data_IF_228188201909
#
_entry.id   IF_228188201909
#
_cell.length_a   1.000
_cell.length_b   1.000
_cell.length_c   1.000
_cell.angle_alpha   90.00
_cell.angle_beta   90.00
_cell.angle_gamma   90.00
#
_symmetry.space_group_name_H-M   'P 1'
#
loop_
_entity.id
_entity.type
_entity.pdbx_description
1 polymer ?
#
# COMPACT_ATOMS: atom_id res chain seq x y z
N UNK A 1 8.10 -16.93 -15.46
CA UNK A 1 7.93 -15.60 -15.63
C UNK A 1 9.44 -14.61 -15.52
N UNK A 2 9.21 -13.23 -15.78
CA UNK A 2 10.26 -12.48 -15.50
C UNK A 2 10.03 -11.60 -14.29
N UNK A 3 11.06 -11.33 -13.38
CA UNK A 3 10.70 -10.92 -12.05
C UNK A 3 12.23 -9.83 -11.51
N UNK A 4 11.78 -8.96 -11.24
CA UNK A 4 13.01 -8.20 -10.13
C UNK A 4 13.50 -8.88 -9.04
N UNK A 5 14.47 -9.31 -8.97
CA UNK A 5 15.21 -10.02 -7.49
C UNK A 5 16.06 -9.67 -6.92
N UNK A 6 15.51 -8.93 -5.48
CA UNK A 6 16.67 -8.88 -5.13
C UNK A 6 17.34 -9.81 -4.24
N UNK A 7 19.15 -9.86 -4.63
CA UNK A 7 19.77 -10.56 -4.13
C UNK A 7 20.78 -10.33 -3.07
N UNK A 8 20.37 -8.95 -2.46
CA UNK A 8 21.28 -8.60 -1.36
C UNK A 8 21.70 -7.11 -0.99
N UNK A 9 22.07 -6.50 -0.87
CA UNK A 9 22.23 -5.14 -0.30
C UNK A 9 22.86 -4.71 -1.26
N UNK A 10 21.39 -3.54 -2.20
CA UNK A 10 21.83 -2.65 -3.22
C UNK A 10 22.25 -3.52 -4.69
N UNK A 11 21.61 -4.73 -4.58
CA UNK A 11 21.71 -5.73 -5.36
C UNK A 11 20.27 -6.44 -6.07
N UNK A 12 19.96 -5.86 -7.27
CA UNK A 12 18.92 -6.15 -8.00
C UNK A 12 18.65 -7.55 -8.97
N UNK A 13 18.08 -8.54 -9.67
CA UNK A 13 18.53 -9.14 -10.93
C UNK A 13 16.98 -9.30 -11.88
N UNK A 14 17.06 -8.68 -12.92
CA UNK A 14 16.17 -9.00 -13.55
C UNK A 14 16.41 -10.29 -14.09
N UNK A 15 15.03 -11.52 -13.93
CA UNK A 15 15.71 -12.57 -14.05
C UNK A 15 14.43 -13.49 -14.54
N UNK A 16 14.51 -14.56 -15.20
CA UNK A 16 13.53 -15.79 -15.43
C UNK A 16 13.32 -16.34 -13.67
N UNK A 17 12.48 -16.82 -13.69
CA UNK A 17 11.81 -17.26 -11.88
C UNK A 17 10.64 -18.30 -12.25
N UNK A 18 10.49 -18.87 -11.57
CA UNK A 18 9.15 -19.94 -12.03
C UNK A 18 7.65 -19.40 -11.67
N UNK A 19 7.07 -19.89 -12.51
CA UNK A 19 5.61 -19.25 -12.30
C UNK A 19 4.81 -19.33 -10.69
N UNK A 20 4.18 -18.33 -9.95
CA UNK A 20 3.53 -18.61 -8.93
C UNK A 20 2.73 -20.27 -9.12
N UNK A 21 2.96 -20.95 -8.09
CA UNK A 21 1.55 -21.86 -7.79
C UNK A 21 0.82 -21.49 -6.89
N UNK A 22 -0.55 -21.60 -7.48
CA UNK A 22 -1.81 -21.66 -6.77
C UNK A 22 -2.17 -22.92 -6.12
N UNK A 23 -2.38 -21.89 -4.89
CA UNK A 23 -2.82 -23.34 -3.66
C UNK A 23 -4.29 -22.56 -3.29
N UNK A 24 -4.82 -24.13 -3.59
CA UNK A 24 -6.40 -24.05 -3.53
C UNK A 24 -6.96 -23.14 -3.96
N UNK A 25 -7.81 -22.20 -4.06
CA UNK A 25 -8.59 -21.07 -4.63
C UNK A 25 -7.95 -19.81 -4.54
N UNK A 26 -6.77 -19.49 -4.81
CA UNK A 26 -6.25 -18.63 -5.13
C UNK A 26 -6.09 -18.27 -6.76
N UNK A 27 -6.10 -17.16 -7.05
CA UNK A 27 -5.87 -16.38 -8.34
C UNK A 27 -4.76 -16.11 -8.87
N UNK A 28 -3.97 -16.07 -9.84
CA UNK A 28 -3.56 -15.48 -11.17
C UNK A 28 -3.62 -14.56 -11.00
N UNK A 29 -2.97 -13.53 -11.04
CA UNK A 29 -3.18 -12.11 -10.86
C UNK A 29 -1.70 -11.79 -12.16
N UNK A 30 -2.52 -11.66 -13.09
CA UNK A 30 -1.31 -10.61 -14.57
C UNK A 30 -0.63 -9.54 -13.72
N UNK A 31 0.21 -8.58 -13.47
CA UNK A 31 0.11 -7.43 -12.86
C UNK A 31 0.21 -6.50 -13.90
N UNK A 32 -0.45 -5.39 -13.81
CA UNK A 32 -0.56 -4.62 -14.64
C UNK A 32 1.04 -3.10 -13.92
N UNK A 33 1.14 -3.12 -12.63
CA UNK A 33 1.68 -1.96 -11.99
C UNK A 33 1.63 -2.11 -10.72
N UNK A 34 2.86 -1.94 -10.09
CA UNK A 34 3.38 -1.88 -9.00
C UNK A 34 4.33 -0.34 -8.40
N UNK A 35 3.80 -0.42 -6.95
CA UNK A 35 4.03 0.95 -6.68
C UNK A 35 5.69 0.81 -5.92
N UNK A 36 6.32 1.34 -5.32
CA UNK A 36 7.40 1.06 -4.83
C UNK A 36 7.09 1.58 -3.29
N UNK A 37 7.48 1.13 -2.50
CA UNK A 37 7.28 2.07 -0.97
C UNK A 37 8.81 1.82 -0.63
N UNK A 38 9.03 2.90 0.45
CA UNK A 38 9.97 3.17 1.39
C UNK A 38 10.36 1.82 2.09
N UNK A 39 9.70 1.21 2.51
CA UNK A 39 10.29 -0.21 2.90
C UNK A 39 10.51 -0.95 1.48
N UNK A 40 10.39 -1.33 0.77
CA UNK A 40 11.23 -1.77 -0.43
C UNK A 40 12.52 -1.10 -0.28
N UNK A 41 12.24 0.28 -0.46
CA UNK A 41 14.14 1.14 -0.01
C UNK A 41 14.99 0.58 0.69
N UNK A 42 14.10 -0.09 2.14
CA UNK A 42 15.07 -0.61 2.80
C UNK A 42 15.39 -1.67 2.67
N UNK A 43 14.73 -2.67 2.20
CA UNK A 43 15.06 -3.91 2.08
C UNK A 43 16.34 -4.28 1.10
N UNK A 44 15.84 -2.79 -0.15
CA UNK A 44 17.05 -2.57 -1.03
C UNK A 44 18.88 -2.56 -0.40
N UNK A 45 18.82 -1.42 0.73
CA UNK A 45 19.48 -1.23 0.92
C UNK A 45 20.23 -1.88 2.44
N UNK A 46 19.71 -3.15 2.54
CA UNK A 46 20.16 -3.88 3.27
C UNK A 46 19.50 -3.63 4.76
N UNK A 47 18.54 -2.64 5.16
CA UNK A 47 18.08 -2.21 6.29
C UNK A 47 17.04 -3.08 7.18
N UNK A 48 16.40 -4.05 6.36
CA UNK A 48 15.10 -5.13 6.55
C UNK A 48 15.55 -6.19 7.14
N UNK A 49 15.84 -6.79 8.17
CA UNK A 49 15.84 -8.42 8.40
C UNK A 49 14.70 -9.35 7.96
N UNK A 50 13.41 -8.60 8.28
CA UNK A 50 12.43 -9.51 7.68
C UNK A 50 12.45 -9.63 6.17
N UNK A 51 13.36 -9.09 5.38
CA UNK A 51 13.32 -9.36 3.46
C UNK A 51 14.57 -9.65 3.41
N UNK A 52 14.91 -11.15 3.75
CA UNK A 52 16.21 -11.48 3.73
C UNK A 52 16.00 -12.06 2.10
N UNK A 53 17.05 -12.01 1.55
CA UNK A 53 17.77 -12.13 0.13
C UNK A 53 17.89 -13.53 0.08
N UNK A 54 17.58 -14.61 -1.41
CA UNK A 54 16.78 -13.55 -2.63
C UNK A 54 15.44 -13.80 -2.46
N UNK A 55 14.97 -12.40 -2.17
CA UNK A 55 13.18 -12.45 -2.51
C UNK A 55 13.08 -11.47 -3.42
N UNK A 56 11.43 -11.83 -4.24
CA UNK A 56 10.92 -10.42 -4.69
C UNK A 56 10.12 -9.87 -4.08
N UNK A 57 10.41 -8.60 -4.04
CA UNK A 57 9.33 -7.54 -3.28
C UNK A 57 8.60 -6.79 -4.25
N UNK A 58 8.24 -6.01 -3.63
CA UNK A 58 6.62 -5.34 -3.90
C UNK A 58 5.83 -5.58 -3.27
N UNK A 59 4.76 -4.49 -2.87
CA UNK A 59 3.58 -5.01 -2.32
C UNK A 59 2.66 -4.04 -2.68
N UNK A 60 2.44 -3.20 -3.38
CA UNK A 60 1.25 -2.17 -3.80
C UNK A 60 1.39 -2.31 -4.72
N UNK A 61 0.49 -3.34 -5.01
CA UNK A 61 0.08 -4.61 -6.68
C UNK A 61 -1.13 -4.20 -7.03
N UNK A 62 -1.71 -3.79 -8.48
CA UNK A 62 -3.05 -3.78 -9.07
C UNK A 62 -2.63 -4.82 -10.50
N UNK A 63 -3.21 -5.51 -10.66
CA UNK A 63 -3.25 -5.81 -12.34
C UNK A 63 -5.05 -6.79 -12.53
N UNK A 64 -4.13 -7.83 -13.31
CA UNK A 64 -6.10 -8.92 -13.91
C UNK A 64 -6.07 -9.68 -13.59
N UNK A 65 -6.83 -10.64 -13.57
CA UNK A 65 -6.98 -11.74 -12.89
C UNK A 65 -6.97 -12.99 -13.95
N UNK A 66 -6.01 -13.71 -14.52
CA UNK A 66 -5.35 -14.45 -15.77
C UNK A 66 -5.79 -16.03 -15.63
N UNK A 67 -6.28 -16.76 -14.14
CA UNK A 67 -6.60 -17.87 -13.78
C UNK A 67 -7.56 -17.81 -12.56
N UNK A 68 -8.16 -18.71 -12.95
CA UNK A 68 -9.32 -18.93 -11.65
C UNK A 68 -10.75 -18.76 -11.72
N UNK A 69 -11.37 -18.78 -10.90
CA UNK A 69 -12.93 -17.90 -11.06
C UNK A 69 -12.63 -16.24 -10.93
N UNK A 70 -13.46 -15.49 -11.95
CA UNK A 70 -13.39 -14.33 -11.66
C UNK A 70 -12.20 -13.94 -12.63
N UNK A 71 -12.26 -14.77 -13.52
CA UNK A 71 -10.87 -14.34 -14.75
C UNK A 71 -11.32 -12.99 -15.55
N UNK A 72 -10.13 -12.51 -15.96
CA UNK A 72 -10.85 -10.54 -16.66
C UNK A 72 -10.51 -9.60 -15.42
N UNK A 73 -11.64 -9.64 -14.26
CA UNK A 73 -11.25 -8.92 -13.41
C UNK A 73 -10.02 -8.63 -13.30
N UNK A 74 -10.31 -6.69 -13.19
CA UNK A 74 -9.42 -5.72 -12.44
C UNK A 74 -9.48 -5.89 -10.98
N UNK A 75 -8.07 -5.89 -10.59
CA UNK A 75 -8.09 -6.15 -8.83
C UNK A 75 -6.88 -5.31 -8.69
N UNK A 76 -7.19 -4.83 -7.59
CA UNK A 76 -5.68 -3.96 -6.27
C UNK A 76 -5.54 -5.26 -5.44
N UNK A 77 -4.82 -5.23 -4.75
CA UNK A 77 -3.87 -6.49 -3.89
C UNK A 77 -4.07 -6.04 -2.77
N UNK A 78 -4.77 -6.16 -1.92
CA UNK A 78 -3.91 -6.41 -0.24
C UNK A 78 -3.35 -7.48 -0.15
N UNK A 79 -2.26 -6.44 0.05
CA UNK A 79 -0.66 -7.42 0.83
C UNK A 79 -1.22 -8.12 2.07
N UNK A 80 -1.82 -8.04 2.91
CA UNK A 80 -2.01 -8.61 4.22
C UNK A 80 -2.50 -9.99 4.30
N UNK A 81 -2.18 -11.14 4.35
CA UNK A 81 -2.82 -12.32 4.53
C UNK A 81 -3.44 -12.57 5.58
N UNK A 82 -4.37 -12.64 6.46
CA UNK A 82 -4.88 -12.87 7.49
C UNK A 82 -5.19 -14.71 8.07
N UNK A 83 -4.99 -15.16 9.08
CA UNK A 83 -5.47 -16.84 9.35
C UNK A 83 -6.99 -16.38 9.53
N UNK A 84 -7.52 -15.20 9.63
CA UNK A 84 -9.46 -15.17 9.45
C UNK A 84 -9.97 -16.01 10.61
N UNK A 85 -9.47 -16.61 11.46
CA UNK A 85 -9.53 -16.96 12.74
C UNK A 85 -9.24 -17.30 14.43
N UNK A 86 -7.99 -16.27 14.57
CA UNK A 86 -7.67 -15.83 15.44
C UNK A 86 -8.44 -15.05 16.27
N UNK A 87 -8.35 -13.93 17.21
CA UNK A 87 -9.58 -13.14 18.04
C UNK A 87 -9.44 -11.91 17.60
N UNK A 88 -7.77 -11.67 16.80
CA UNK A 88 -7.73 -10.35 16.33
C UNK A 88 -8.45 -10.21 14.95
N UNK A 89 -8.31 -11.51 13.99
CA UNK A 89 -9.31 -11.48 12.42
C UNK A 89 -10.53 -11.43 13.05
N UNK A 90 -11.34 -12.22 13.80
CA UNK A 90 -12.82 -12.29 14.27
C UNK A 90 -13.53 -11.00 14.55
N UNK A 91 -12.40 -10.16 15.43
CA UNK A 91 -12.88 -8.51 16.17
C UNK A 91 -12.85 -7.82 14.84
N UNK A 92 -12.62 -8.20 13.57
CA UNK A 92 -11.96 -6.48 12.85
C UNK A 92 -10.91 -6.02 12.80
N UNK A 93 -10.33 -6.72 13.44
CA UNK A 93 -8.63 -5.98 13.30
C UNK A 93 -7.27 -7.22 12.99
N UNK A 94 -7.70 -7.79 11.53
CA UNK A 94 -6.98 -8.81 10.84
C UNK A 94 -5.64 -8.39 10.74
N UNK A 95 -5.11 -6.73 10.41
CA UNK A 95 -3.97 -6.52 10.84
C UNK A 95 -3.17 -6.20 11.77
N UNK A 96 -3.84 -6.91 12.84
CA UNK A 96 -3.38 -7.58 14.00
C UNK A 96 -3.12 -9.14 13.90
N UNK A 97 -3.41 -9.35 13.23
CA UNK A 97 -3.33 -11.24 13.34
C UNK A 97 -1.70 -11.63 13.40
N UNK A 98 -1.38 -12.61 14.53
CA UNK A 98 -0.42 -12.74 14.95
C UNK A 98 0.45 -13.81 13.53
N UNK A 99 -0.16 -14.52 13.12
CA UNK A 99 -0.10 -15.14 11.81
C UNK A 99 -0.42 -14.53 10.83
N UNK A 100 -0.73 -13.06 10.60
CA UNK A 100 -0.24 -12.94 9.51
C UNK A 100 0.97 -12.98 8.31
N UNK A 101 0.76 -13.47 7.36
CA UNK A 101 1.56 -13.09 5.96
C UNK A 101 1.48 -12.04 4.76
N UNK A 102 2.55 -11.32 4.47
CA UNK A 102 2.51 -10.21 3.90
C UNK A 102 3.49 -10.52 2.66
N UNK A 103 2.64 -10.33 1.85
CA UNK A 103 4.10 -10.51 0.14
C UNK A 103 5.05 -9.61 0.03
N UNK A 104 5.75 -9.99 -0.39
CA UNK A 104 7.25 -9.24 -0.27
C UNK A 104 7.62 -9.31 1.08
N UNK A 105 7.53 -10.42 1.97
CA UNK A 105 8.47 -11.15 2.91
C UNK A 105 8.06 -12.57 2.90
N UNK A 106 9.30 -13.30 3.68
CA UNK A 106 9.12 -14.41 3.39
C UNK A 106 7.82 -15.05 4.24
N UNK A 107 7.32 -15.86 3.78
CA UNK A 107 7.17 -17.11 2.82
C UNK A 107 6.65 -16.68 1.64
N UNK A 108 6.19 -15.00 1.31
CA UNK A 108 5.43 -14.78 0.17
C UNK A 108 6.03 -14.08 -0.64
N UNK A 109 6.08 -14.15 -1.78
CA UNK A 109 7.29 -13.31 -2.65
C UNK A 109 6.15 -12.13 -3.04
N UNK A 110 7.25 -11.27 -3.59
CA UNK A 110 5.55 -9.78 -3.87
C UNK A 110 5.69 -9.37 -5.36
N UNK A 111 5.72 -8.40 -5.43
CA UNK A 111 4.76 -8.01 -7.01
C UNK A 111 5.81 -7.40 -8.18
N UNK A 112 7.05 -7.50 -8.15
CA UNK A 112 7.98 -6.75 -8.87
C UNK A 112 7.93 -8.18 -9.61
N UNK A 113 7.25 -8.83 -10.09
CA UNK A 113 6.82 -9.61 -11.10
C UNK A 113 6.24 -9.78 -12.09
N UNK A 114 6.06 -10.27 -13.17
CA UNK A 114 4.81 -10.53 -14.10
C UNK A 114 3.72 -11.30 -13.89
N UNK A 115 3.52 -11.65 -12.59
CA UNK A 115 2.10 -12.59 -12.03
C UNK A 115 2.65 -12.56 -10.35
N UNK A 116 1.73 -12.82 -9.66
CA UNK A 116 1.19 -13.13 -8.27
C UNK A 116 0.03 -13.66 -8.12
N UNK A 117 0.10 -14.92 -7.05
CA UNK A 117 -1.24 -15.75 -6.46
C UNK A 117 -1.59 -15.17 -5.40
N UNK A 118 -2.54 -15.13 -5.23
CA UNK A 118 -3.84 -14.19 -4.06
C UNK A 118 -4.72 -14.89 -4.18
N UNK A 119 -5.43 -14.45 -2.64
CA UNK A 119 -6.87 -15.10 -2.36
C UNK A 119 -7.77 -14.30 -2.91
N UNK A 120 -8.92 -14.65 -2.85
CA UNK A 120 -9.82 -13.94 -3.52
C UNK A 120 -10.02 -12.82 -2.08
N UNK A 121 -9.99 -12.88 -0.82
CA UNK A 121 -10.33 -11.90 -0.73
C UNK A 121 -9.55 -10.93 0.15
N UNK A 122 -8.31 -11.33 -0.95
CA UNK A 122 -7.21 -10.30 -0.63
C UNK A 122 -7.41 -9.47 -1.94
N UNK A 123 -8.42 -9.41 -2.33
CA UNK A 123 -8.87 -8.85 -3.75
C UNK A 123 -9.49 -8.06 -4.14
N UNK A 124 -9.37 -6.49 -4.52
CA UNK A 124 -10.67 -5.34 -4.59
C UNK A 124 -10.73 -5.63 -5.81
N UNK A 125 -11.99 -5.26 -6.26
CA UNK A 125 -12.15 -5.22 -8.05
C UNK A 125 -12.05 -3.81 -8.31
N UNK A 126 -11.44 -3.40 -9.32
CA UNK A 126 -11.27 -1.90 -9.98
C UNK A 126 -12.02 -1.54 -11.09
N UNK A 127 -12.60 -0.31 -10.83
CA UNK A 127 -13.79 -0.23 -11.93
C UNK A 127 -13.11 0.03 -13.41
N UNK A 128 -13.81 -0.75 -14.38
CA UNK A 128 -12.92 -0.31 -15.46
C UNK A 128 -13.05 1.19 -16.40
N UNK A 129 -13.72 2.07 -15.47
CA UNK A 129 -13.11 3.15 -15.85
C UNK A 129 -11.68 3.65 -14.99
N UNK A 130 -11.17 2.97 -14.50
CA UNK A 130 -10.37 3.62 -13.00
C UNK A 130 -8.74 2.86 -13.73
N UNK A 131 -7.83 3.40 -13.95
CA UNK A 131 -6.58 3.18 -14.10
C UNK A 131 -5.69 2.30 -13.15
N UNK A 132 -5.35 1.03 -13.40
CA UNK A 132 -4.40 0.16 -12.72
C UNK A 132 -3.20 0.74 -12.33
N UNK A 133 -2.84 1.13 -12.73
CA UNK A 133 -1.65 2.57 -12.26
C UNK A 133 -2.18 3.32 -11.43
N UNK A 134 -2.94 4.00 -11.03
CA UNK A 134 -3.47 4.63 -9.93
C UNK A 134 -4.83 3.65 -8.90
N UNK A 135 -4.53 2.49 -9.48
CA UNK A 135 -5.06 1.44 -8.36
C UNK A 135 -4.31 0.80 -7.39
N UNK A 136 -3.13 0.85 -8.06
CA UNK A 136 -1.68 0.21 -7.24
C UNK A 136 -0.96 0.98 -6.26
N UNK A 137 -2.17 2.22 -5.57
CA UNK A 137 -1.78 3.20 -4.69
C UNK A 137 -2.77 2.66 -3.74
N UNK A 138 -3.98 2.02 -3.71
CA UNK A 138 -4.69 1.84 -3.26
C UNK A 138 -4.07 1.34 -1.65
N UNK A 139 -3.04 0.71 -1.69
CA UNK A 139 -2.94 0.17 -0.37
C UNK A 139 -2.15 1.34 0.39
N UNK A 140 -1.18 2.26 0.01
CA UNK A 140 -0.15 2.99 0.48
C UNK A 140 -1.77 4.25 0.94
N UNK A 141 -2.63 4.44 0.21
CA UNK A 141 -3.56 5.41 0.75
C UNK A 141 -4.82 4.62 1.92
N UNK A 142 -4.79 3.17 1.64
CA UNK A 142 -5.75 2.84 2.99
C UNK A 142 -4.79 2.43 4.19
N UNK A 143 -3.44 3.23 4.10
CA UNK A 143 -2.33 3.30 5.26
C UNK A 143 -3.27 4.40 5.71
N UNK A 144 -3.10 5.47 4.82
CA UNK A 144 -3.39 6.90 5.44
C UNK A 144 -5.09 6.71 6.12
N UNK A 145 -5.95 5.97 5.38
CA UNK A 145 -7.19 6.23 5.75
C UNK A 145 -7.36 5.01 7.14
N UNK A 146 -6.63 4.34 7.02
CA UNK A 146 -6.63 3.34 8.55
C UNK A 146 -5.92 4.07 9.79
N UNK A 147 -5.32 5.18 9.74
CA UNK A 147 -4.84 5.97 10.55
C UNK A 147 -6.47 7.09 10.97
N UNK A 148 -6.43 8.08 9.93
CA UNK A 148 -7.72 8.60 10.59
C UNK A 148 -8.93 8.17 10.69
N UNK A 149 -8.94 7.05 10.32
CA UNK A 149 -10.31 6.32 10.65
C UNK A 149 -10.36 5.68 12.51
N UNK A 150 -8.82 5.70 13.14
CA UNK A 150 -8.36 5.55 14.64
C UNK A 150 -8.31 6.51 14.69
N UNK A 151 -7.68 7.82 14.58
CA UNK A 151 -7.98 9.42 15.26
C UNK A 151 -9.17 9.55 15.23
N UNK A 152 -10.33 9.51 14.41
CA UNK A 152 -11.59 10.18 14.66
C UNK A 152 -12.10 9.39 15.53
N UNK A 153 -12.32 8.20 15.65
CA UNK A 153 -12.39 7.27 16.54
C UNK A 153 -12.26 7.44 18.02
N UNK A 154 -11.16 7.85 18.32
CA UNK A 154 -10.46 7.80 19.51
C UNK A 154 -10.80 9.52 20.16
N UNK A 155 -11.32 10.29 18.82
CA UNK A 155 -11.71 11.81 19.25
C UNK A 155 -12.86 11.60 19.10
N UNK A 156 -13.53 10.92 19.19
CA UNK A 156 -15.51 10.50 19.01
C UNK A 156 -15.99 12.06 18.43
N UNK A 157 -14.92 12.50 17.09
CA UNK A 157 -15.38 13.87 16.27
C UNK A 157 -16.43 13.50 15.48
N UNK A 158 -16.89 14.06 15.03
CA UNK A 158 -18.01 13.86 13.57
C UNK A 158 -17.58 14.65 12.75
N UNK A 159 -15.81 15.76 12.94
CA UNK A 159 -15.58 16.18 11.86
C UNK A 159 -15.41 17.68 11.48
N UNK A 160 -17.10 18.05 12.28
CA UNK A 160 -16.90 19.88 12.33
C UNK A 160 -16.20 20.52 13.41
N UNK A 161 -15.50 21.44 12.76
CA UNK A 161 -14.59 22.16 13.36
C UNK A 161 -13.02 21.33 13.61
N UNK A 162 -12.84 20.41 12.82
CA UNK A 162 -11.53 19.88 13.28
C UNK A 162 -10.69 20.38 12.51
N UNK A 163 -9.29 20.87 12.75
CA UNK A 163 -8.37 21.24 11.76
C UNK A 163 -7.29 19.72 12.40
N UNK A 164 -6.66 19.52 11.09
CA UNK A 164 -5.63 18.69 10.93
C UNK A 164 -4.21 19.12 10.65
N UNK A 165 -3.46 18.24 11.26
CA UNK A 165 -1.93 18.60 10.54
C UNK A 165 -1.02 17.52 10.21
N UNK A 166 -1.02 17.17 9.20
CA UNK A 166 -0.20 16.17 8.60
C UNK A 166 1.42 16.40 8.19
N UNK A 167 2.33 16.00 9.24
CA UNK A 167 3.52 15.87 9.29
C UNK A 167 4.46 14.84 8.59
N UNK A 168 4.99 15.12 7.31
CA UNK A 168 5.30 15.12 6.13
C UNK A 168 4.58 14.58 4.99
N UNK A 169 4.61 15.27 4.12
CA UNK A 169 4.20 15.27 2.33
C UNK A 169 4.90 14.08 1.91
N UNK A 170 5.34 12.97 1.95
CA UNK A 170 5.48 11.64 1.53
C UNK A 170 4.06 10.72 1.26
N UNK A 171 4.39 9.72 0.28
CA UNK A 171 2.99 8.80 0.15
C UNK A 171 2.11 8.62 1.31
N UNK A 172 2.65 8.22 2.11
CA UNK A 172 1.10 7.89 3.10
C UNK A 172 1.00 9.37 4.01
N UNK A 173 1.59 10.33 4.16
CA UNK A 173 1.11 11.70 4.34
C UNK A 173 0.66 12.51 3.21
N UNK A 174 0.56 11.81 2.00
CA UNK A 174 -0.60 12.79 1.03
C UNK A 174 -2.09 11.71 1.53
N UNK A 175 -1.63 10.27 1.28
CA UNK A 175 -2.71 9.53 1.39
C UNK A 175 -3.61 9.77 3.09
N UNK A 176 -2.75 10.16 4.07
CA UNK A 176 -3.67 10.63 5.00
C UNK A 176 -4.58 11.90 5.06
N UNK A 177 -3.63 13.01 4.04
CA UNK A 177 -4.20 14.25 4.09
C UNK A 177 -5.87 14.24 2.88
N UNK A 178 -5.43 13.15 1.54
CA UNK A 178 -6.26 13.01 1.44
C UNK A 178 -7.64 12.42 2.21
N UNK A 179 -7.54 11.15 2.90
CA UNK A 179 -8.66 10.52 3.76
C UNK A 179 -9.28 11.06 4.42
N UNK A 180 -8.63 12.41 4.73
CA UNK A 180 -8.74 13.51 5.96
C UNK A 180 -10.13 13.53 5.46
N UNK A 181 -9.94 14.28 4.25
CA UNK A 181 -10.69 15.24 3.20
C UNK A 181 -11.66 14.30 3.05
N UNK A 182 -11.92 13.52 2.32
CA UNK A 182 -12.84 12.42 1.85
C UNK A 182 -13.49 11.66 3.35
N UNK A 183 -13.01 11.83 4.36
CA UNK A 183 -13.94 11.55 5.65
C UNK A 183 -14.62 12.99 6.56
N UNK A 184 -14.58 13.87 5.80
CA UNK A 184 -15.18 15.18 5.93
C UNK A 184 -14.45 16.23 6.62
N UNK A 185 -13.17 16.28 6.80
CA UNK A 185 -12.50 17.23 7.65
C UNK A 185 -11.87 17.92 6.25
N UNK A 186 -12.44 19.42 6.86
CA UNK A 186 -12.07 20.35 5.46
C UNK A 186 -10.68 21.45 5.50
N UNK A 187 -10.45 21.53 7.07
CA UNK A 187 -9.13 22.08 6.84
C UNK A 187 -7.96 21.26 7.27
N UNK A 188 -7.28 21.06 6.68
CA UNK A 188 -5.76 20.40 6.09
C UNK A 188 -4.97 20.61 6.09
N UNK A 189 -3.67 20.98 6.79
CA UNK A 189 -2.86 21.43 6.68
C UNK A 189 -1.41 20.12 6.68
N UNK A 190 -0.69 20.37 5.57
CA UNK A 190 0.86 19.72 5.19
C UNK A 190 1.80 20.10 5.61
N UNK A 191 2.52 19.40 6.72
CA UNK A 191 3.73 20.14 6.42
C UNK A 191 4.80 19.29 6.14
N UNK A 192 5.64 19.88 4.94
CA UNK A 192 6.57 19.38 4.03
C UNK A 192 8.09 20.08 4.18
N UNK A 193 9.66 19.57 4.65
CA UNK A 193 10.43 20.28 4.76
C UNK A 193 11.45 20.43 3.36
N UNK A 194 10.95 19.21 2.02
CA UNK A 194 11.48 19.34 0.67
C UNK A 194 10.83 20.21 0.06
N UNK A 195 11.29 21.46 -0.63
CA UNK A 195 11.04 22.76 -1.13
C UNK A 195 9.94 21.87 -2.26
N UNK A 196 10.55 21.12 -3.52
CA UNK A 196 10.39 20.40 -5.03
C UNK A 196 8.72 20.10 -4.29
N UNK A 197 9.03 18.95 -3.24
CA UNK A 197 7.89 18.50 -2.92
C UNK A 197 6.84 18.97 -2.36
N UNK A 198 6.74 20.38 -1.56
CA UNK A 198 5.97 21.21 -1.27
C UNK A 198 4.96 21.65 -2.70
N UNK A 199 5.88 22.04 -3.29
CA UNK A 199 5.36 23.00 -4.56
C UNK A 199 4.83 22.03 -5.67
N UNK A 200 5.36 20.83 -5.57
CA UNK A 200 3.99 19.71 -6.26
C UNK A 200 3.65 19.30 -5.59
N UNK A 201 3.03 19.66 -3.85
CA UNK A 201 1.68 19.28 -3.31
C UNK A 201 1.04 20.25 -3.62
N UNK A 202 1.54 21.71 -3.67
CA UNK A 202 0.44 23.03 -4.33
C UNK A 202 -0.59 22.76 -4.97
N UNK A 203 -0.17 21.90 -5.99
CA UNK A 203 -1.31 21.70 -6.88
C UNK A 203 -2.67 20.92 -7.14
N UNK A 204 -3.24 21.72 -6.65
CA UNK A 204 -5.12 20.82 -6.84
C UNK A 204 -5.33 19.53 -5.46
N UNK A 205 -4.62 19.66 -4.76
CA UNK A 205 -5.29 18.48 -3.61
C UNK A 205 -6.07 19.12 -2.70
N UNK A 206 -6.36 20.21 -2.45
CA UNK A 206 -7.62 20.51 -1.27
C UNK A 206 -6.74 21.03 -0.13
N UNK A 207 -5.57 20.59 -0.09
CA UNK A 207 -4.99 20.55 1.57
C UNK A 207 -4.03 21.82 1.21
N UNK A 208 -3.65 22.82 2.41
CA UNK A 208 -2.60 23.07 2.42
C UNK A 208 -1.21 22.99 2.76
N UNK A 209 -0.10 23.42 2.27
CA UNK A 209 0.99 22.94 2.42
C UNK A 209 2.14 24.18 2.51
N UNK A 210 2.81 23.63 3.75
CA UNK A 210 3.79 25.08 4.26
C UNK A 210 5.29 24.02 4.74
N UNK A 211 6.43 24.81 4.96
CA UNK A 211 7.84 24.29 6.05
C UNK A 211 7.20 24.58 7.17
N UNK A 212 8.06 23.68 7.80
CA UNK A 212 8.15 23.21 8.95
C UNK A 212 7.88 24.70 9.91
N UNK A 213 9.08 25.65 9.44
CA UNK A 213 9.17 27.13 10.17
C UNK A 213 8.12 28.01 9.83
N UNK A 214 7.11 27.59 8.87
CA UNK A 214 5.79 28.26 8.58
C UNK A 214 4.96 27.73 10.00
N UNK A 215 4.75 27.01 10.45
CA UNK A 215 4.20 26.79 11.51
C UNK A 215 3.85 27.71 12.93
N UNK A 216 3.04 28.26 13.16
CA UNK A 216 3.45 29.14 14.11
C UNK A 216 3.35 28.38 15.37
N UNK A 217 4.13 29.30 16.35
CA UNK A 217 3.89 28.67 17.38
C UNK A 217 2.45 28.18 18.29
#
# INVERSE_FOLDING_TARGET
MKALVYKGPEQLAFQDVLDPTLNGEEKLIKIDSVGICGSDMHAFLGHDERRPAPLILGHEVSGTIVAGAQQGHRVTVNPLVACGQCLACISGRDNLCPDRKIISMPPKEGGFAQYISMAMENLTVVPDDFSLEKACMAEPIACGWHAVRLAKAALGAQGEGIRALVIGGGAIGVGAALSLIAQGIQSVMVTEPNKKRRDFLRVGNGFSVIAPEELAD
#
